data_IF_833775837279
#
_entry.id   IF_833775837279
#
_cell.length_a   1.000
_cell.length_b   1.000
_cell.length_c   1.000
_cell.angle_alpha   90.00
_cell.angle_beta   90.00
_cell.angle_gamma   90.00
#
_symmetry.space_group_name_H-M   'P 1'
#
loop_
_entity.id
_entity.type
_entity.pdbx_description
1 polymer ?
#
# COMPACT_ATOMS: atom_id res chain seq x y z
N UNK A 1 -8.35 12.61 -11.60
CA UNK A 1 -7.80 11.64 -11.04
C UNK A 1 -8.99 10.96 -10.05
N UNK A 2 -9.03 9.45 -10.27
CA UNK A 2 -9.83 8.91 -8.95
C UNK A 2 -9.14 8.75 -7.62
N UNK A 3 -10.02 9.56 -6.80
CA UNK A 3 -10.02 9.83 -5.24
C UNK A 3 -8.55 10.22 -5.04
N UNK A 4 -8.37 11.47 -6.27
CA UNK A 4 -6.99 12.36 -5.54
C UNK A 4 -6.56 13.06 -4.38
N UNK A 5 -8.35 13.55 -3.96
CA UNK A 5 -7.56 14.27 -2.41
C UNK A 5 -7.17 13.00 -1.54
N UNK A 6 -8.06 12.10 -1.43
CA UNK A 6 -7.55 10.87 -0.58
C UNK A 6 -6.28 10.78 -0.60
N UNK A 7 -5.74 10.13 -2.17
CA UNK A 7 -4.44 9.79 -2.56
C UNK A 7 -2.92 10.93 -1.73
N UNK A 8 -3.42 11.85 -2.33
CA UNK A 8 -2.76 13.44 -1.80
C UNK A 8 -2.96 13.25 -0.34
N UNK A 9 -3.34 13.00 0.22
CA UNK A 9 -3.35 12.71 2.19
C UNK A 9 -2.35 11.64 2.45
N UNK A 10 -2.66 10.44 1.53
CA UNK A 10 -1.95 9.29 1.78
C UNK A 10 -0.70 9.41 1.42
N UNK A 11 -0.16 9.97 0.23
CA UNK A 11 1.09 10.48 -0.03
C UNK A 11 1.79 11.29 0.99
N UNK A 12 1.19 12.57 1.48
CA UNK A 12 1.42 13.61 2.34
C UNK A 12 2.46 12.63 3.39
N UNK A 13 1.13 11.62 4.43
CA UNK A 13 1.88 10.81 5.40
C UNK A 13 2.77 10.08 5.25
N UNK A 14 3.02 9.34 3.96
CA UNK A 14 4.05 8.22 3.43
C UNK A 14 5.68 9.41 3.37
N UNK A 15 5.58 10.58 2.89
CA UNK A 15 6.39 11.57 3.29
C UNK A 15 6.80 12.08 4.39
N UNK A 16 6.24 12.51 5.28
CA UNK A 16 6.46 12.31 6.54
C UNK A 16 7.22 11.39 7.41
N UNK A 17 6.73 9.55 7.44
CA UNK A 17 6.78 8.86 7.56
C UNK A 17 8.78 8.62 6.90
N UNK A 18 8.67 8.82 5.66
CA UNK A 18 9.87 8.89 5.09
C UNK A 18 10.81 9.54 5.77
N UNK A 19 10.81 10.91 5.30
CA UNK A 19 11.34 12.07 6.28
C UNK A 19 11.84 11.91 7.72
N UNK A 20 10.76 11.81 8.15
CA UNK A 20 11.47 11.65 10.01
C UNK A 20 12.29 10.35 10.09
N UNK A 21 12.17 9.21 9.34
CA UNK A 21 12.52 8.05 9.88
C UNK A 21 14.00 7.77 8.85
N UNK A 22 14.16 8.18 7.81
CA UNK A 22 15.13 7.79 6.90
C UNK A 22 14.66 6.38 6.71
N UNK A 23 15.81 5.83 5.74
CA UNK A 23 15.55 4.51 5.41
C UNK A 23 16.89 3.86 6.41
N UNK A 24 16.40 2.38 6.42
CA UNK A 24 17.49 0.99 6.69
C UNK A 24 16.80 0.42 7.82
N UNK A 25 15.17 1.12 8.22
CA UNK A 25 14.23 -0.28 9.31
C UNK A 25 13.98 -1.36 8.55
N UNK A 26 13.48 -2.44 9.57
CA UNK A 26 12.73 -3.13 8.86
C UNK A 26 11.25 -2.50 8.21
N UNK A 27 10.28 -3.05 7.20
CA UNK A 27 9.55 -2.59 6.66
C UNK A 27 8.11 -3.11 7.86
N UNK A 28 8.45 -3.47 8.61
CA UNK A 28 7.26 -3.86 10.03
C UNK A 28 7.31 -2.07 10.62
N UNK A 29 8.90 -1.27 10.60
CA UNK A 29 8.88 -0.20 11.94
C UNK A 29 8.04 0.90 10.57
N UNK A 30 8.08 0.75 9.28
CA UNK A 30 7.10 1.34 8.08
C UNK A 30 6.05 1.02 8.17
N UNK A 31 5.71 0.26 8.53
CA UNK A 31 4.03 -0.27 8.64
C UNK A 31 3.21 0.29 9.65
N UNK A 32 4.07 0.53 11.16
CA UNK A 32 3.55 0.78 12.62
C UNK A 32 3.76 2.79 12.36
N UNK A 33 4.54 3.16 11.75
CA UNK A 33 4.49 4.35 11.34
C UNK A 33 3.36 5.14 10.47
N UNK A 34 3.55 4.46 9.57
CA UNK A 34 2.24 4.73 8.35
C UNK A 34 1.28 4.88 9.33
N UNK A 35 0.84 3.76 9.94
CA UNK A 35 -0.33 4.09 10.57
C UNK A 35 -0.90 5.01 11.43
N UNK A 36 0.37 5.21 11.83
CA UNK A 36 0.09 6.31 12.82
C UNK A 36 -0.07 7.78 12.40
N UNK A 37 0.64 8.31 11.42
CA UNK A 37 0.61 9.14 10.42
C UNK A 37 -0.91 9.70 9.86
N UNK A 38 -1.27 8.03 8.90
CA UNK A 38 -2.57 7.79 8.96
C UNK A 38 -3.45 8.17 9.75
N UNK A 39 -3.58 7.62 10.53
CA UNK A 39 -4.91 8.09 11.48
C UNK A 39 -4.94 9.28 12.18
N UNK A 40 -3.47 10.24 12.52
CA UNK A 40 -3.33 12.09 12.50
C UNK A 40 -3.75 12.61 11.56
N UNK A 41 -4.06 11.88 10.38
CA UNK A 41 -4.67 12.79 9.25
C UNK A 41 -5.87 12.34 9.00
N UNK A 42 -6.60 11.62 9.71
CA UNK A 42 -8.04 11.25 10.33
C UNK A 42 -8.61 10.67 9.06
N UNK A 43 -7.66 9.79 8.56
CA UNK A 43 -7.84 8.40 7.92
C UNK A 43 -8.02 6.90 8.57
N UNK A 44 -9.19 6.54 8.34
CA UNK A 44 -9.19 5.04 8.52
C UNK A 44 -8.47 3.97 7.83
N UNK A 45 -7.34 3.08 8.42
CA UNK A 45 -6.94 2.37 8.45
C UNK A 45 -6.36 1.11 8.47
N UNK A 46 -6.62 -0.18 8.06
CA UNK A 46 -6.90 -1.33 8.55
C UNK A 46 -5.63 -2.14 8.33
N UNK A 47 -4.73 -2.38 8.64
CA UNK A 47 -3.47 -3.32 8.34
C UNK A 47 -3.71 -5.14 8.71
N UNK A 48 -2.87 -5.56 7.64
CA UNK A 48 -3.00 -6.64 7.53
C UNK A 48 -4.79 -7.35 7.54
N UNK A 49 -5.59 -6.63 5.91
CA UNK A 49 -6.40 -7.16 5.73
C UNK A 49 -6.65 -8.28 5.40
N UNK A 50 -7.29 -9.61 5.61
CA UNK A 50 -7.17 -11.09 4.81
C UNK A 50 -7.91 -10.74 3.73
N UNK A 51 -7.87 -10.83 2.99
CA UNK A 51 -7.93 -11.45 1.25
C UNK A 51 -8.02 -12.49 0.83
N UNK A 52 -9.05 -12.66 0.35
CA UNK A 52 -9.78 -14.01 -0.43
C UNK A 52 -8.75 -13.87 -1.95
N UNK A 53 -8.40 -14.79 -2.69
CA UNK A 53 -8.48 -14.96 -3.85
C UNK A 53 -9.29 -16.46 -4.57
N UNK A 54 -10.49 -16.04 -5.58
CA UNK A 54 -11.30 -17.22 -5.46
C UNK A 54 -10.82 -17.06 -7.46
N UNK A 55 -11.29 -18.61 -7.61
CA UNK A 55 -10.87 -18.94 -8.88
C UNK A 55 -12.65 -19.59 -9.20
N UNK A 56 -13.48 -19.16 -10.55
CA UNK A 56 -14.52 -20.24 -10.66
C UNK A 56 -15.40 -20.49 -9.26
N UNK A 57 -15.61 -18.99 -8.59
CA UNK A 57 -16.29 -19.56 -7.32
C UNK A 57 -16.14 -20.27 -6.08
N UNK A 58 -14.90 -20.65 -6.74
CA UNK A 58 -14.18 -21.55 -5.20
C UNK A 58 -12.61 -20.73 -4.90
N UNK A 59 -12.38 -20.69 -3.17
CA UNK A 59 -11.39 -20.26 -2.99
C UNK A 59 -10.19 -20.81 -3.37
N UNK A 60 -8.62 -20.35 -3.37
CA UNK A 60 -7.72 -20.93 -4.49
C UNK A 60 -6.61 -20.31 -3.42
N UNK A 61 -6.98 -19.17 -2.45
CA UNK A 61 -5.87 -18.24 -2.02
C UNK A 61 -6.52 -17.48 -1.25
N UNK A 62 -5.55 -16.95 0.29
CA UNK A 62 -5.56 -15.93 0.76
C UNK A 62 -4.48 -15.40 0.87
N UNK A 63 -4.22 -13.60 1.14
CA UNK A 63 -3.64 -12.99 1.30
C UNK A 63 -3.64 -11.83 2.09
N UNK A 64 -2.64 -11.12 2.35
CA UNK A 64 -3.09 -10.25 3.43
C UNK A 64 -2.53 -8.58 2.89
N UNK A 65 -3.38 -7.70 2.06
CA UNK A 65 -2.62 -6.54 2.47
C UNK A 65 -2.35 -5.87 3.18
N UNK A 66 -0.89 -5.25 3.16
CA UNK A 66 -0.45 -4.20 4.19
C UNK A 66 -1.25 -3.14 4.65
N UNK A 67 -2.01 -2.42 3.93
CA UNK A 67 -3.24 -1.32 4.32
C UNK A 67 -4.41 -0.93 3.51
N UNK A 68 -4.93 -0.97 3.97
CA UNK A 68 -6.39 -0.76 2.85
C UNK A 68 -6.70 0.82 3.52
N UNK A 69 -6.59 1.92 3.13
CA UNK A 69 -7.28 3.00 3.33
C UNK A 69 -8.45 3.31 3.18
N UNK A 70 -9.55 3.80 4.17
CA UNK A 70 -10.97 4.06 3.59
C UNK A 70 -11.78 3.17 2.37
N UNK A 71 -11.05 1.63 3.20
CA UNK A 71 -11.79 0.63 2.39
C UNK A 71 -11.84 1.03 0.73
N UNK A 72 -11.06 2.04 0.56
CA UNK A 72 -10.72 2.47 -1.34
C UNK A 72 -9.10 2.38 -1.72
N UNK A 73 -7.89 2.39 -0.88
CA UNK A 73 -7.05 2.51 -1.50
C UNK A 73 -6.03 1.54 -1.30
N UNK A 74 -5.59 0.50 -1.40
CA UNK A 74 -4.78 -0.74 -1.16
C UNK A 74 -3.14 -0.31 -1.24
N UNK A 75 -2.33 -0.36 0.13
CA UNK A 75 -0.97 0.20 -0.23
C UNK A 75 -0.28 -1.28 -0.01
N UNK A 76 1.27 -1.30 -0.55
CA UNK A 76 1.86 -2.54 -0.65
C UNK A 76 3.18 -1.71 0.00
N UNK A 77 3.63 -2.31 1.27
CA UNK A 77 5.18 -1.65 1.71
C UNK A 77 5.65 -1.96 1.58
N UNK A 78 7.55 -1.41 1.06
CA UNK A 78 8.51 -1.95 1.46
C UNK A 78 9.62 -1.40 1.58
N UNK A 79 10.60 -2.20 1.72
CA UNK A 79 11.89 -1.21 2.36
C UNK A 79 13.13 -1.74 1.49
N UNK A 80 13.41 -1.78 0.51
CA UNK A 80 14.13 -2.42 -0.23
C UNK A 80 15.01 -1.49 -0.86
N UNK A 81 16.23 -1.63 -1.47
CA UNK A 81 17.13 -0.82 -2.16
C UNK A 81 16.54 -0.72 -3.49
N UNK A 82 16.09 -1.76 -4.18
CA UNK A 82 15.50 -1.19 -5.30
C UNK A 82 13.68 -2.06 -5.45
N UNK A 83 13.22 -1.11 -6.50
CA UNK A 83 11.59 -2.57 -6.42
C UNK A 83 12.12 -3.43 -7.29
N UNK A 84 11.32 -4.27 -7.43
CA UNK A 84 11.47 -5.54 -7.98
C UNK A 84 10.44 -5.82 -9.37
N UNK A 85 10.56 -6.30 -10.57
CA UNK A 85 8.59 -6.82 -10.96
C UNK A 85 7.97 -7.55 -10.46
N UNK A 86 8.50 -8.22 -9.71
CA UNK A 86 7.42 -9.02 -9.02
C UNK A 86 6.42 -8.60 -7.69
N UNK A 87 7.44 -6.73 -7.53
CA UNK A 87 6.49 -6.24 -6.48
C UNK A 87 5.15 -5.91 -7.05
N UNK A 88 5.91 -5.09 -8.36
CA UNK A 88 4.54 -4.76 -8.85
C UNK A 88 3.69 -5.75 -9.56
N UNK A 89 4.16 -6.58 -9.67
CA UNK A 89 2.91 -7.68 -10.52
C UNK A 89 2.21 -7.54 -9.19
N UNK A 90 2.91 -8.10 -7.83
CA UNK A 90 1.81 -8.70 -6.71
C UNK A 90 0.97 -7.31 -6.40
N UNK A 91 0.80 -6.21 -6.60
CA UNK A 91 0.18 -4.88 -6.15
C UNK A 91 -1.13 -5.19 -7.53
N UNK A 92 -0.84 -5.07 -8.69
CA UNK A 92 -1.74 -5.44 -9.97
C UNK A 92 -2.63 -6.94 -9.51
N UNK A 93 -1.78 -7.89 -9.37
CA UNK A 93 -2.71 -9.51 -8.94
C UNK A 93 -3.74 -8.96 -7.70
N UNK A 94 -3.39 -8.03 -6.47
CA UNK A 94 -4.05 -7.55 -5.60
C UNK A 94 -5.20 -7.05 -5.60
N UNK A 95 -4.95 -6.04 -6.78
CA UNK A 95 -6.67 -4.69 -7.33
C UNK A 95 -7.25 -5.70 -7.99
N UNK A 96 -6.96 -7.06 -8.52
CA UNK A 96 -7.61 -8.02 -9.55
C UNK A 96 -8.29 -8.61 -8.31
N UNK A 97 -7.90 -9.26 -7.30
CA UNK A 97 -8.67 -10.17 -6.71
C UNK A 97 -9.44 -9.39 -5.49
N UNK A 98 -9.42 -8.10 -5.45
CA UNK A 98 -10.16 -7.18 -4.80
C UNK A 98 -11.08 -6.56 -5.39
N UNK A 99 -10.87 -6.59 -6.38
CA UNK A 99 -12.27 -5.50 -6.95
C UNK A 99 -11.35 -4.18 -6.73
N UNK A 100 -10.58 -3.69 -6.24
CA UNK A 100 -10.40 -1.95 -5.22
C UNK A 100 -9.50 -1.65 -6.75
N UNK A 101 -9.92 -0.56 -7.03
CA UNK A 101 -9.52 0.23 -8.14
C UNK A 101 -8.11 1.09 -7.96
N UNK A 102 -7.52 1.60 -7.08
CA UNK A 102 -6.73 2.03 -7.19
C UNK A 102 -5.50 1.24 -5.90
N UNK A 103 -4.37 1.45 -5.97
CA UNK A 103 -3.48 0.96 -5.26
C UNK A 103 -1.76 1.48 -5.36
N UNK A 104 -1.14 1.52 -4.35
CA UNK A 104 0.05 2.05 -3.98
C UNK A 104 1.08 1.09 -3.81
N UNK A 105 2.31 0.82 -4.40
CA UNK A 105 3.65 0.12 -3.65
C UNK A 105 4.52 1.18 -3.78
N UNK A 106 4.74 0.96 -2.03
CA UNK A 106 5.44 2.45 -1.39
C UNK A 106 6.79 1.49 -0.89
N UNK A 107 7.74 2.58 -1.21
CA UNK A 107 9.18 2.03 -0.82
C UNK A 107 9.52 2.29 0.06
N UNK A 108 10.11 2.71 1.30
CA UNK A 108 10.96 3.55 2.44
C UNK A 108 12.36 3.10 2.31
N UNK A 109 12.94 1.95 1.79
CA UNK A 109 14.22 1.65 1.56
C UNK A 109 15.26 2.26 0.85
N UNK A 110 14.93 3.64 0.36
CA UNK A 110 15.95 4.58 -0.33
C UNK A 110 16.12 5.83 0.10
N UNK A 111 17.04 6.40 -0.16
CA UNK A 111 16.81 7.69 0.63
C UNK A 111 15.59 8.91 0.48
N UNK A 112 15.17 8.94 -0.88
CA UNK A 112 13.87 9.18 -1.21
C UNK A 112 12.93 8.62 -1.59
N UNK A 113 11.83 8.80 -0.59
CA UNK A 113 10.55 7.79 -0.76
C UNK A 113 10.25 7.57 -2.19
N UNK A 114 9.92 6.66 -2.83
CA UNK A 114 9.68 6.01 -3.92
C UNK A 114 8.39 5.18 -3.99
N UNK A 115 7.73 5.51 -4.80
CA UNK A 115 6.38 4.98 -5.44
C UNK A 115 5.92 4.61 -6.74
N UNK A 116 4.97 3.58 -6.70
CA UNK A 116 4.01 3.61 -8.08
C UNK A 116 2.72 3.32 -7.72
N UNK A 117 1.71 4.48 -8.78
CA UNK A 117 0.44 4.24 -8.59
C UNK A 117 -0.31 2.97 -9.46
N UNK A 118 -0.90 2.19 -9.13
CA UNK A 118 -1.32 1.39 -10.23
C UNK A 118 -3.50 1.35 -10.00
N UNK A 119 -3.78 1.37 -11.36
CA UNK A 119 -5.25 1.44 -11.29
C UNK A 119 -5.58 -0.24 -12.01
N UNK A 120 -7.13 -0.61 -11.49
CA UNK A 120 -7.38 -1.72 -11.98
C UNK A 120 -8.35 -1.29 -13.19
N UNK A 121 -8.60 -0.48 -13.40
CA UNK A 121 -9.55 -0.23 -14.81
C UNK A 121 -8.54 -0.19 -16.23
N UNK A 122 -8.72 -0.50 -17.11
CA UNK A 122 -8.15 -1.08 -18.21
C UNK A 122 -8.76 -1.29 -19.16
#
# INVERSE_FOLDING_TARGET
MIHEELTEKILKACFEVSNELGCGFLESVYLKALLIALAQSGLKAEAQKPLTVMFRGQKVGDFFADIIVEDTILLELKAVKALAPEHLAQVMNYLKATGIEVGFLINFGTPKLEYRRFGNRF
#
